data_IF_517580502639
#
_entry.id   IF_517580502639
#
_cell.length_a   1.000
_cell.length_b   1.000
_cell.length_c   1.000
_cell.angle_alpha   90.00
_cell.angle_beta   90.00
_cell.angle_gamma   90.00
#
_symmetry.space_group_name_H-M   'P 1'
#
loop_
_entity.id
_entity.type
_entity.pdbx_description
1 polymer ?
#
# COMPACT_ATOMS: atom_id res chain seq x y z
N UNK A 1 10.21 36.86 11.03
CA UNK A 1 10.68 35.89 11.34
C UNK A 1 10.33 34.92 10.08
N UNK A 2 11.91 34.59 9.31
CA UNK A 2 11.79 33.90 8.13
C UNK A 2 11.42 32.64 8.73
N UNK A 3 10.91 31.68 7.72
CA UNK A 3 10.30 30.55 7.87
C UNK A 3 11.12 29.64 7.30
N UNK A 4 11.67 29.07 7.73
CA UNK A 4 12.79 27.59 7.30
C UNK A 4 12.25 26.83 6.85
N UNK A 5 12.13 26.45 5.24
CA UNK A 5 11.18 25.30 4.90
C UNK A 5 12.32 24.37 4.95
N UNK A 6 12.64 23.63 5.77
CA UNK A 6 14.04 22.70 5.16
C UNK A 6 13.51 21.38 4.61
N UNK A 7 13.73 21.26 3.33
CA UNK A 7 13.45 21.02 2.37
C UNK A 7 13.48 18.98 2.81
N UNK A 8 12.40 18.31 3.17
CA UNK A 8 11.96 17.51 3.54
C UNK A 8 11.70 16.18 2.77
N UNK A 9 13.19 15.72 2.58
CA UNK A 9 13.56 14.23 1.98
C UNK A 9 13.88 14.12 0.52
N UNK A 10 15.34 14.83 0.25
CA UNK A 10 16.29 14.52 -0.75
C UNK A 10 16.27 13.11 -1.42
N UNK A 11 15.27 12.15 -0.74
CA UNK A 11 15.09 10.93 -1.28
C UNK A 11 14.44 10.45 -2.79
N UNK A 12 14.36 11.48 -3.66
CA UNK A 12 13.94 10.65 -4.99
C UNK A 12 14.30 9.66 -5.09
N UNK A 13 13.78 8.69 -4.95
CA UNK A 13 14.08 7.26 -5.30
C UNK A 13 14.46 7.11 -7.34
N UNK A 14 15.54 6.86 -7.54
CA UNK A 14 16.23 6.86 -8.99
C UNK A 14 15.05 6.44 -10.12
N UNK A 15 13.81 7.26 -10.29
CA UNK A 15 13.21 7.28 -11.40
C UNK A 15 13.75 7.32 -12.71
N UNK A 16 14.01 5.88 -13.50
CA UNK A 16 14.58 5.51 -14.91
C UNK A 16 13.58 6.13 -16.08
N UNK A 17 12.23 5.85 -15.46
CA UNK A 17 10.97 5.91 -16.01
C UNK A 17 9.81 6.47 -15.02
N UNK A 18 8.81 6.78 -15.89
CA UNK A 18 7.28 7.04 -14.93
C UNK A 18 6.76 5.59 -14.29
N UNK A 19 6.82 4.78 -14.79
CA UNK A 19 6.79 2.98 -14.47
C UNK A 19 7.63 2.02 -14.17
N UNK A 20 9.22 2.53 -14.47
CA UNK A 20 10.21 1.38 -14.05
C UNK A 20 11.57 2.12 -13.26
N UNK A 21 11.31 1.78 -12.16
CA UNK A 21 12.47 2.17 -10.98
C UNK A 21 13.64 1.61 -11.80
N UNK A 22 14.82 1.58 -10.97
CA UNK A 22 15.98 1.25 -10.82
C UNK A 22 16.13 -0.50 -9.97
N UNK A 23 15.40 -0.38 -9.17
CA UNK A 23 14.87 -2.13 -8.72
C UNK A 23 14.31 -2.78 -9.57
N UNK A 24 13.51 -1.86 -10.50
CA UNK A 24 12.65 -2.98 -11.12
C UNK A 24 13.34 -3.50 -12.21
N UNK A 25 14.63 -2.75 -12.43
CA UNK A 25 15.68 -3.01 -13.51
C UNK A 25 16.83 -4.45 -12.78
N UNK A 26 17.01 -4.22 -11.56
CA UNK A 26 17.89 -4.91 -10.69
C UNK A 26 17.04 -6.75 -11.02
N UNK A 27 15.85 -6.44 -10.37
CA UNK A 27 14.72 -7.57 -10.20
C UNK A 27 14.96 -8.21 -11.46
N UNK A 28 14.57 -7.80 -12.65
CA UNK A 28 14.69 -8.43 -14.21
C UNK A 28 15.58 -9.00 -14.54
N UNK A 29 16.82 -8.16 -14.29
CA UNK A 29 18.11 -8.61 -14.50
C UNK A 29 18.53 -9.73 -13.73
N UNK A 30 17.88 -9.82 -12.23
CA UNK A 30 18.61 -10.99 -11.41
C UNK A 30 17.59 -12.19 -11.84
N UNK A 31 16.08 -11.92 -12.31
CA UNK A 31 15.07 -12.75 -13.00
C UNK A 31 15.44 -13.95 -13.67
N UNK A 32 16.77 -12.86 -15.18
CA UNK A 32 17.03 -13.98 -16.08
C UNK A 32 18.13 -14.98 -15.35
N UNK A 33 19.10 -14.83 -14.71
CA UNK A 33 19.82 -15.90 -14.36
C UNK A 33 18.93 -17.02 -13.67
N UNK A 34 18.12 -16.49 -12.50
CA UNK A 34 16.97 -17.88 -11.70
C UNK A 34 16.20 -18.71 -12.63
N UNK A 35 16.07 -17.92 -13.89
CA UNK A 35 15.01 -18.78 -15.32
C UNK A 35 16.09 -19.74 -15.71
N UNK A 36 17.37 -19.18 -15.80
CA UNK A 36 17.96 -20.09 -16.34
C UNK A 36 18.42 -21.28 -15.67
N UNK A 37 19.10 -21.14 -14.58
CA UNK A 37 19.34 -22.07 -13.49
C UNK A 37 18.17 -23.11 -13.22
N UNK A 38 16.86 -22.33 -12.81
CA UNK A 38 15.42 -23.39 -12.71
C UNK A 38 15.27 -24.11 -13.93
N UNK A 39 15.24 -23.69 -15.25
CA UNK A 39 15.46 -24.55 -16.49
C UNK A 39 15.84 -25.54 -16.62
N UNK A 40 17.17 -25.78 -15.95
CA UNK A 40 17.72 -26.96 -15.62
C UNK A 40 17.28 -27.96 -15.36
N UNK A 41 16.31 -27.37 -14.13
CA UNK A 41 15.74 -28.49 -13.29
C UNK A 41 14.34 -29.29 -14.04
N UNK A 42 13.60 -28.20 -14.88
CA UNK A 42 12.46 -28.57 -15.17
C UNK A 42 12.16 -29.39 -16.88
N UNK A 43 11.79 -30.32 -16.86
CA UNK A 43 11.86 -31.28 -18.03
C UNK A 43 12.08 -31.06 -19.30
N UNK A 44 11.68 -31.01 -20.49
CA UNK A 44 11.74 -30.81 -21.26
C UNK A 44 10.04 -30.05 -22.08
N UNK A 45 9.66 -31.31 -21.68
CA UNK A 45 8.08 -31.25 -22.08
C UNK A 45 7.25 -29.99 -21.05
N UNK A 46 7.77 -29.16 -20.13
CA UNK A 46 7.17 -28.48 -19.57
C UNK A 46 7.86 -27.39 -19.86
N UNK A 47 9.32 -26.79 -20.07
CA UNK A 47 9.82 -25.72 -20.43
C UNK A 47 9.04 -24.67 -21.04
N UNK A 48 7.92 -25.11 -21.86
CA UNK A 48 7.03 -23.71 -22.13
C UNK A 48 6.26 -23.24 -21.32
N UNK A 49 5.61 -24.21 -20.47
CA UNK A 49 4.42 -23.60 -19.60
C UNK A 49 5.83 -23.11 -18.31
N UNK A 50 6.48 -23.30 -17.80
CA UNK A 50 7.46 -22.79 -17.16
C UNK A 50 7.72 -21.16 -17.60
N UNK A 51 8.34 -21.04 -18.86
CA UNK A 51 8.77 -19.63 -19.49
C UNK A 51 7.35 -18.93 -19.15
N UNK A 52 6.21 -19.18 -19.51
CA UNK A 52 5.06 -18.51 -19.66
C UNK A 52 4.99 -18.46 -17.82
N UNK A 53 4.73 -18.93 -17.08
CA UNK A 53 5.16 -18.63 -15.76
C UNK A 53 5.95 -17.76 -15.02
N UNK A 54 6.98 -18.00 -15.35
CA UNK A 54 8.26 -16.81 -15.22
C UNK A 54 8.16 -15.53 -15.64
N UNK A 55 7.67 -15.16 -16.78
CA UNK A 55 6.65 -14.11 -17.85
C UNK A 55 5.41 -13.13 -16.35
N UNK A 56 4.85 -14.17 -16.14
CA UNK A 56 3.56 -13.63 -15.04
C UNK A 56 4.54 -13.32 -13.92
N UNK A 57 5.45 -13.78 -13.69
CA UNK A 57 6.53 -13.35 -11.76
C UNK A 57 6.82 -12.12 -12.21
N UNK A 58 7.50 -12.29 -13.21
CA UNK A 58 7.96 -11.10 -13.66
C UNK A 58 7.38 -9.84 -13.97
N UNK A 59 5.87 -9.69 -14.30
CA UNK A 59 4.77 -8.96 -14.80
C UNK A 59 4.42 -8.67 -13.27
N UNK A 60 4.10 -9.36 -12.24
CA UNK A 60 3.74 -9.73 -10.55
C UNK A 60 4.71 -8.43 -9.99
N UNK A 61 6.40 -8.95 -10.05
CA UNK A 61 7.23 -7.94 -9.43
C UNK A 61 7.18 -6.82 -10.00
N UNK A 62 6.59 -6.39 -11.37
CA UNK A 62 6.78 -4.66 -11.66
C UNK A 62 5.35 -4.46 -11.24
N UNK A 63 4.24 -4.83 -10.88
CA UNK A 63 3.33 -4.31 -10.66
C UNK A 63 3.30 -3.96 -9.20
N UNK A 64 2.72 -2.36 -9.41
CA UNK A 64 2.69 -2.01 -7.55
C UNK A 64 1.08 -1.73 -7.48
N UNK A 65 0.71 -2.02 -6.23
CA UNK A 65 -0.74 -2.28 -5.93
C UNK A 65 -1.36 -0.35 -5.58
N UNK A 66 -2.23 -0.09 -6.45
CA UNK A 66 -2.36 1.21 -6.12
C UNK A 66 -2.92 2.22 -5.19
N UNK A 67 -3.44 0.58 -4.34
CA UNK A 67 -3.90 1.52 -2.88
C UNK A 67 -2.65 1.65 -2.23
N UNK A 68 -1.39 1.08 -2.18
CA UNK A 68 0.20 1.39 -1.08
C UNK A 68 1.28 1.40 -2.30
N UNK A 69 1.51 2.84 -3.27
CA UNK A 69 2.12 3.33 -4.12
C UNK A 69 3.62 3.66 -3.50
N UNK A 70 3.41 3.61 -1.88
CA UNK A 70 5.02 3.51 -1.36
C UNK A 70 5.65 2.13 -1.13
N UNK A 71 4.69 1.55 -0.73
CA UNK A 71 5.29 -0.27 -0.28
C UNK A 71 5.40 -1.20 -1.80
N UNK A 72 6.20 -2.16 -2.12
CA UNK A 72 5.89 -2.96 -3.00
C UNK A 72 4.89 -3.99 -3.49
N UNK A 73 4.42 -5.06 -3.85
CA UNK A 73 3.73 -6.04 -4.08
C UNK A 73 4.76 -7.12 -3.35
N UNK A 74 5.94 -7.29 -3.69
CA UNK A 74 6.73 -8.09 -2.84
C UNK A 74 7.18 -7.92 -1.22
N UNK A 75 7.00 -6.82 -0.77
CA UNK A 75 6.95 -6.60 0.44
C UNK A 75 5.57 -6.79 0.96
N UNK A 76 4.47 -6.35 0.60
CA UNK A 76 3.33 -7.02 0.99
C UNK A 76 2.84 -8.20 1.26
N UNK A 77 3.22 -8.96 0.15
CA UNK A 77 3.80 -10.82 0.03
C UNK A 77 4.73 -11.29 1.52
N UNK A 78 5.61 -10.37 1.56
CA UNK A 78 6.50 -10.64 2.14
C UNK A 78 5.86 -10.71 3.55
N UNK A 79 5.29 -9.50 3.77
CA UNK A 79 4.69 -9.41 5.05
C UNK A 79 3.77 -10.60 5.41
N UNK A 80 2.88 -10.52 4.01
CA UNK A 80 2.04 -11.46 4.45
C UNK A 80 2.40 -12.86 4.79
N UNK A 81 3.29 -13.54 4.09
CA UNK A 81 3.80 -14.64 4.21
C UNK A 81 4.49 -15.19 5.94
N UNK A 82 4.98 -13.72 6.26
CA UNK A 82 5.68 -13.54 7.51
C UNK A 82 4.42 -12.90 8.55
N UNK A 83 3.50 -12.73 8.42
CA UNK A 83 2.45 -12.00 9.62
C UNK A 83 2.27 -13.47 9.94
N UNK A 84 2.54 -13.71 11.47
CA UNK A 84 2.17 -14.96 12.26
C UNK A 84 0.18 -14.29 12.20
N UNK A 85 -0.35 -15.55 11.98
CA UNK A 85 -2.03 -15.81 12.03
C UNK A 85 -2.50 -15.47 13.64
N UNK A 86 -1.59 -16.04 14.79
CA UNK A 86 -2.03 -15.80 16.04
C UNK A 86 -1.84 -14.29 16.50
N UNK A 87 -1.30 -13.60 16.10
CA UNK A 87 -1.11 -12.30 16.79
C UNK A 87 -2.28 -11.55 16.56
N UNK A 88 -3.36 -11.34 17.77
CA UNK A 88 -3.94 -10.36 17.31
C UNK A 88 -3.38 -9.03 16.52
N UNK A 89 -4.53 -8.35 15.96
CA UNK A 89 -4.50 -7.08 15.50
C UNK A 89 -5.88 -6.25 15.79
N UNK A 90 -5.95 -5.25 16.77
CA UNK A 90 -7.21 -4.38 16.52
C UNK A 90 -7.46 -4.01 15.16
N UNK A 91 -8.91 -4.00 15.23
CA UNK A 91 -9.81 -3.76 14.53
C UNK A 91 -9.89 -2.42 14.61
N UNK A 92 -9.42 -1.34 13.69
CA UNK A 92 -10.27 0.74 13.91
C UNK A 92 -11.45 0.57 13.48
N UNK A 93 -12.52 0.83 14.62
CA UNK A 93 -13.24 1.15 13.95
C UNK A 93 -13.43 2.31 13.17
N UNK A 94 -13.55 2.34 12.43
CA UNK A 94 -14.08 4.23 11.89
C UNK A 94 -15.79 4.64 12.44
N UNK A 95 -15.11 5.43 13.43
CA UNK A 95 -16.70 5.83 13.77
C UNK A 95 -17.13 6.88 13.28
N UNK A 96 -18.19 6.69 12.22
CA UNK A 96 -18.42 7.39 11.59
C UNK A 96 -19.65 8.37 12.32
N UNK A 97 -18.47 9.71 12.81
CA UNK A 97 -19.07 10.76 13.63
C UNK A 97 -20.56 11.19 12.67
N UNK A 98 -21.55 10.87 12.30
CA UNK A 98 -22.73 11.32 11.48
C UNK A 98 -23.28 12.04 12.87
N UNK A 99 -23.35 13.62 12.26
CA UNK A 99 -23.72 14.49 13.14
C UNK A 99 -24.96 14.16 13.76
N UNK A 100 -24.91 14.12 14.80
CA UNK A 100 -26.03 13.96 15.64
C UNK A 100 -26.19 15.87 16.32
N UNK A 101 -26.08 16.70 15.46
CA UNK A 101 -26.30 18.05 15.80
C UNK A 101 -27.53 18.55 15.69
N UNK A 102 -28.64 17.72 15.98
CA UNK A 102 -30.24 18.70 16.23
C UNK A 102 -29.85 19.51 17.34
N UNK A 103 -30.07 20.60 16.90
CA UNK A 103 -30.91 22.02 17.75
C UNK A 103 -31.98 21.61 17.86
N UNK A 104 -32.05 20.92 19.34
CA UNK A 104 -33.37 22.89 20.23
C UNK A 104 -33.01 23.44 20.17
N UNK A 105 -33.81 24.31 19.28
CA UNK A 105 -33.82 26.11 19.07
C UNK A 105 -35.03 26.36 20.51
N UNK A 106 -34.57 27.17 20.65
CA UNK A 106 -35.42 27.89 21.91
C UNK A 106 -37.11 28.45 21.75
N UNK A 107 -37.73 27.76 22.69
CA UNK A 107 -39.31 28.55 22.60
C UNK A 107 -39.85 28.33 23.86
N UNK A 108 -40.04 29.19 24.82
CA UNK A 108 -40.42 30.60 25.01
C UNK A 108 -40.08 31.36 26.17
N UNK A 109 -39.87 32.82 26.36
CA UNK A 109 -40.29 33.13 27.57
C UNK A 109 -41.49 33.11 27.41
N UNK A 110 -42.54 33.19 28.70
CA UNK A 110 -44.03 33.77 29.26
C UNK A 110 -43.05 33.62 30.59
N UNK A 111 -43.55 35.69 30.66
CA UNK A 111 -43.59 36.30 31.88
C UNK A 111 -44.98 36.13 33.00
N UNK A 112 -44.46 35.35 34.49
CA UNK A 112 -45.00 36.37 35.69
C UNK A 112 -44.14 36.31 36.58
N UNK A 113 -43.72 37.58 36.50
CA UNK A 113 -43.11 37.72 38.22
C UNK A 113 -45.21 38.11 38.84
N UNK A 114 -44.40 37.59 40.40
CA UNK A 114 -45.45 37.85 41.36
C UNK A 114 -44.61 38.30 42.33
N UNK A 115 -44.87 39.18 43.35
CA UNK A 115 -44.19 40.23 44.40
C UNK A 115 -44.71 39.59 45.54
N UNK A 116 -43.79 38.93 46.76
CA UNK A 116 -43.40 39.53 47.84
C UNK A 116 -42.73 38.83 48.64
#
# INVERSE_FOLDING_TARGET
>A
MSQYRIPKDMTSELKINKALYLTDFFILVGLIPFTMVMSNIVHDSLLWYFYLFMVIVAGLLIIRPATNPKKRIYEAVYYAICRRKDTYTAIDYVIDDDEDTEEIGGAKEDEHGDLR
#
